data_IF_220308715291
#
_entry.id   IF_220308715291
#
_cell.length_a   1.000
_cell.length_b   1.000
_cell.length_c   1.000
_cell.angle_alpha   90.00
_cell.angle_beta   90.00
_cell.angle_gamma   90.00
#
_symmetry.space_group_name_H-M   'P 1'
#
loop_
_entity.id
_entity.type
_entity.pdbx_description
1 polymer ?
#
# COMPACT_ATOMS: atom_id res chain seq x y z
N UNK A 1 14.12 -2.36 2.84
CA UNK A 1 13.59 -3.17 1.93
C UNK A 1 12.20 -3.00 0.64
N UNK A 2 11.50 -2.25 1.31
CA UNK A 2 10.00 -1.53 0.32
C UNK A 2 10.59 -1.30 -0.78
N UNK A 3 11.70 -0.06 -0.85
CA UNK A 3 12.19 0.24 -2.80
C UNK A 3 12.46 -0.54 -3.89
N UNK A 4 12.85 -1.95 -3.28
CA UNK A 4 13.41 -2.92 -3.78
C UNK A 4 12.08 -3.44 -4.45
N UNK A 5 11.05 -3.73 -3.42
CA UNK A 5 9.67 -3.98 -4.13
C UNK A 5 9.05 -2.98 -5.24
N UNK A 6 9.03 -1.90 -4.69
CA UNK A 6 8.59 -1.16 -5.41
C UNK A 6 9.30 -0.61 -6.89
N UNK A 7 10.69 -1.29 -6.77
CA UNK A 7 11.48 -1.35 -8.12
C UNK A 7 10.86 -2.55 -9.03
N UNK A 8 10.68 -3.79 -8.61
CA UNK A 8 10.34 -4.91 -8.94
C UNK A 8 8.57 -4.66 -9.47
N UNK A 9 8.24 -3.80 -8.69
CA UNK A 9 6.57 -3.83 -9.44
C UNK A 9 6.80 -2.71 -10.64
N UNK A 10 7.61 -1.85 -10.66
CA UNK A 10 7.44 -0.83 -11.32
C UNK A 10 7.87 -1.47 -12.70
N UNK A 11 8.60 -2.15 -12.45
CA UNK A 11 9.22 -2.88 -14.12
C UNK A 11 8.07 -4.24 -14.43
N UNK A 12 6.86 -4.39 -13.82
CA UNK A 12 6.19 -5.75 -13.92
C UNK A 12 5.91 -5.67 -15.34
N UNK A 13 5.35 -4.38 -15.73
CA UNK A 13 4.47 -4.18 -16.80
C UNK A 13 5.74 -4.04 -17.84
N UNK A 14 6.32 -3.29 -18.34
CA UNK A 14 7.39 -2.84 -18.92
C UNK A 14 8.27 -4.34 -19.04
N UNK A 15 8.94 -5.51 -18.49
CA UNK A 15 9.81 -5.78 -18.53
C UNK A 15 10.33 -6.51 -19.69
N UNK A 16 8.99 -6.38 -20.56
CA UNK A 16 9.14 -7.42 -21.93
C UNK A 16 9.44 -6.60 -22.98
N UNK A 17 9.56 -5.18 -22.52
CA UNK A 17 9.61 -4.04 -24.15
C UNK A 17 10.62 -3.22 -23.68
N UNK A 18 11.45 -2.93 -22.76
CA UNK A 18 12.06 -1.99 -22.38
C UNK A 18 13.41 -2.64 -22.66
N UNK A 19 14.79 -1.72 -22.87
CA UNK A 19 15.97 -2.07 -22.99
C UNK A 19 16.34 -2.06 -21.58
N UNK A 20 18.02 -2.29 -20.97
CA UNK A 20 17.88 -2.54 -19.23
C UNK A 20 18.56 -1.76 -19.28
N UNK A 21 18.95 -0.44 -19.47
CA UNK A 21 19.29 0.60 -18.80
C UNK A 21 17.75 1.85 -18.94
N UNK A 22 16.74 1.29 -19.48
CA UNK A 22 15.77 2.23 -18.93
C UNK A 22 14.89 1.17 -17.86
N UNK A 23 15.16 -0.28 -17.66
CA UNK A 23 14.68 -1.10 -16.56
C UNK A 23 15.05 -0.26 -15.19
N UNK A 24 16.67 -0.06 -15.31
CA UNK A 24 17.06 0.60 -13.98
C UNK A 24 16.54 1.81 -13.70
N UNK A 25 16.16 2.89 -14.62
CA UNK A 25 15.64 3.87 -14.73
C UNK A 25 14.36 3.82 -14.18
N UNK A 26 13.46 2.84 -14.42
CA UNK A 26 12.04 2.54 -13.94
C UNK A 26 12.52 2.30 -12.13
N UNK A 27 13.18 1.33 -12.08
CA UNK A 27 13.60 0.79 -10.93
C UNK A 27 13.30 1.85 -9.82
N UNK A 28 14.46 2.61 -10.23
CA UNK A 28 14.68 3.95 -9.52
C UNK A 28 13.83 4.81 -9.14
N UNK A 29 13.06 5.05 -10.58
CA UNK A 29 11.85 6.12 -10.12
C UNK A 29 10.66 5.18 -9.46
N UNK A 30 10.76 4.35 -9.27
CA UNK A 30 9.74 3.35 -8.74
C UNK A 30 9.60 3.67 -6.89
N UNK A 31 11.77 3.15 -6.78
CA UNK A 31 12.24 3.60 -5.43
C UNK A 31 11.21 5.03 -4.69
N UNK A 32 11.62 5.96 -5.40
CA UNK A 32 11.39 7.10 -5.30
C UNK A 32 10.00 7.79 -4.88
N UNK A 33 8.78 7.38 -5.95
CA UNK A 33 7.40 7.13 -6.04
C UNK A 33 6.88 6.28 -4.79
N UNK A 34 7.71 5.45 -3.92
CA UNK A 34 7.84 4.69 -3.13
C UNK A 34 7.65 5.70 -2.14
N UNK A 35 8.94 6.11 -1.96
CA UNK A 35 9.03 6.81 -0.89
C UNK A 35 7.94 8.40 -0.78
N UNK A 36 7.94 9.08 -1.61
CA UNK A 36 6.45 10.12 -1.65
C UNK A 36 5.43 9.32 -1.42
N UNK A 37 4.59 8.02 -2.15
CA UNK A 37 3.21 7.54 -1.52
C UNK A 37 3.27 7.03 -0.51
N UNK A 38 4.10 6.94 0.24
CA UNK A 38 3.75 6.54 1.91
C UNK A 38 4.45 7.60 2.65
N UNK A 39 4.41 8.63 2.26
CA UNK A 39 4.43 9.94 3.40
C UNK A 39 3.07 10.37 3.05
N UNK A 40 2.65 10.69 1.70
CA UNK A 40 1.54 10.60 1.61
C UNK A 40 -0.26 10.23 2.20
N UNK A 41 0.38 8.47 2.71
CA UNK A 41 -0.57 7.80 2.85
C UNK A 41 -0.60 8.39 4.88
N UNK A 42 0.78 8.53 5.11
CA UNK A 42 0.66 9.22 6.58
C UNK A 42 0.19 10.33 6.89
N UNK A 43 0.57 11.38 5.69
CA UNK A 43 -0.18 12.73 5.54
C UNK A 43 -1.65 12.42 6.16
N UNK A 44 -1.82 11.54 4.98
CA UNK A 44 -3.87 11.29 4.64
C UNK A 44 -4.51 10.63 5.80
N UNK A 45 -4.03 10.27 7.17
CA UNK A 45 -4.21 8.78 8.00
C UNK A 45 -4.58 7.46 7.28
N UNK A 46 -4.50 7.36 6.52
CA UNK A 46 -4.70 6.17 5.71
C UNK A 46 -3.88 4.87 6.19
N UNK A 47 -4.52 4.05 6.98
CA UNK A 47 -3.78 2.88 7.94
C UNK A 47 -3.54 1.85 6.87
N UNK A 48 -2.49 1.78 6.01
CA UNK A 48 -2.17 0.54 5.27
C UNK A 48 -1.21 -0.19 5.93
N UNK A 49 -1.48 -1.27 6.66
CA UNK A 49 -0.27 -1.90 7.80
C UNK A 49 1.01 -2.50 6.94
N UNK A 50 0.83 -3.00 5.66
CA UNK A 50 1.50 -3.69 5.10
C UNK A 50 2.05 -2.96 4.13
N UNK A 51 1.73 -1.22 3.84
CA UNK A 51 2.14 -0.44 2.55
C UNK A 51 1.97 -0.80 1.11
N UNK A 52 0.80 -1.81 1.09
CA UNK A 52 0.62 -2.48 0.32
C UNK A 52 0.15 -1.24 -1.39
N UNK A 53 -0.66 -0.38 -0.59
CA UNK A 53 -0.94 0.97 -1.62
C UNK A 53 0.53 1.73 -2.12
N UNK A 54 1.04 2.10 -1.02
CA UNK A 54 2.27 2.83 -1.14
C UNK A 54 3.45 1.68 -2.05
N UNK A 55 3.31 0.11 -2.08
CA UNK A 55 4.55 -0.13 -2.58
C UNK A 55 4.16 -0.91 -4.34
N UNK A 56 2.66 -0.83 -4.08
CA UNK A 56 2.20 -1.44 -5.66
C UNK A 56 1.41 -0.37 -6.27
N UNK A 57 0.61 0.20 -5.94
CA UNK A 57 -0.08 0.92 -6.37
C UNK A 57 0.31 2.41 -7.04
N UNK A 58 0.88 3.05 -6.65
CA UNK A 58 1.55 4.13 -7.21
C UNK A 58 3.35 3.39 -8.20
N UNK A 59 4.01 2.55 -7.61
CA UNK A 59 4.86 2.81 -8.30
C UNK A 59 4.60 1.57 -9.32
N UNK A 60 3.54 0.96 -9.71
CA UNK A 60 2.84 0.07 -10.55
C UNK A 60 2.09 1.30 -11.51
N UNK A 61 1.62 2.20 -10.92
CA UNK A 61 0.89 3.10 -11.75
C UNK A 61 2.19 3.78 -12.80
N UNK A 62 3.38 4.33 -12.54
CA UNK A 62 4.26 4.62 -12.62
C UNK A 62 4.72 3.65 -14.15
N UNK A 63 5.14 2.49 -13.44
CA UNK A 63 4.91 1.45 -14.25
C UNK A 63 5.14 0.92 -15.44
N UNK A 64 3.39 1.33 -15.39
CA UNK A 64 2.41 1.03 -16.43
C UNK A 64 2.75 2.52 -17.77
N UNK A 65 2.88 3.65 -16.97
CA UNK A 65 2.76 4.93 -17.68
C UNK A 65 4.54 5.07 -18.45
N UNK A 66 5.59 4.31 -17.72
CA UNK A 66 6.88 4.12 -18.28
C UNK A 66 7.02 3.51 -19.20
N UNK A 67 6.45 2.00 -19.71
CA UNK A 67 6.14 1.38 -20.66
C UNK A 67 5.69 2.31 -21.78
N UNK A 68 5.32 3.30 -21.54
CA UNK A 68 4.48 4.48 -22.73
C UNK A 68 5.51 5.25 -23.70
N UNK A 69 6.87 5.17 -22.35
CA UNK A 69 7.65 6.53 -22.55
C UNK A 69 8.90 5.46 -23.50
N UNK A 70 8.51 3.94 -22.55
CA UNK A 70 10.65 3.78 -22.62
C UNK A 70 9.97 2.11 -23.51
N UNK A 71 9.13 2.11 -24.35
CA UNK A 71 9.35 0.72 -24.96
C UNK A 71 9.80 1.10 -25.92
N UNK A 72 10.84 -0.22 -26.38
CA UNK A 72 11.52 0.10 -27.52
C UNK A 72 10.62 -0.58 -29.08
N UNK A 73 10.79 -0.01 -30.15
CA UNK A 73 10.23 -0.48 -31.11
C UNK A 73 10.65 -1.85 -31.87
N UNK A 74 11.74 -1.94 -31.46
CA UNK A 74 11.85 -3.63 -31.75
C UNK A 74 11.72 -4.46 -30.89
N UNK A 75 11.71 -4.26 -29.72
CA UNK A 75 10.73 -5.25 -28.58
C UNK A 75 9.57 -5.43 -28.77
N UNK A 76 8.76 -4.37 -28.72
CA UNK A 76 7.37 -4.55 -29.36
C UNK A 76 6.70 -4.94 -30.56
N UNK A 77 7.71 -4.64 -31.78
CA UNK A 77 7.28 -5.69 -32.96
C UNK A 77 7.54 -7.06 -32.56
N UNK A 78 8.55 -7.38 -32.22
CA UNK A 78 9.24 -8.85 -32.12
C UNK A 78 8.48 -9.76 -31.22
N UNK A 79 7.35 -9.19 -29.86
CA UNK A 79 6.43 -9.72 -29.18
C UNK A 79 4.84 -9.65 -29.63
N UNK A 80 4.48 -8.74 -30.29
CA UNK A 80 3.68 -8.99 -31.48
C UNK A 80 2.48 -7.71 -30.98
N UNK A 81 3.14 -6.96 -29.81
CA UNK A 81 2.30 -5.88 -29.59
C UNK A 81 1.65 -4.71 -30.33
N UNK A 82 0.44 -4.17 -30.24
CA UNK A 82 -0.09 -3.26 -31.02
C UNK A 82 0.60 -2.00 -30.40
N UNK A 83 1.68 -1.14 -31.27
CA UNK A 83 2.23 0.15 -31.12
C UNK A 83 3.35 -0.10 -31.86
N UNK A 84 4.01 1.38 -32.19
CA UNK A 84 5.17 1.74 -32.76
C UNK A 84 6.32 1.97 -32.17
N UNK A 85 6.01 1.73 -30.53
CA UNK A 85 7.19 1.83 -29.22
C UNK A 85 6.63 3.25 -28.43
N UNK A 86 7.27 3.44 -27.60
CA UNK A 86 7.44 4.43 -26.56
C UNK A 86 7.85 6.00 -26.90
N UNK A 87 7.50 6.74 -26.46
CA UNK A 87 7.09 8.19 -27.02
C UNK A 87 9.00 8.50 -27.16
N UNK A 88 9.67 7.95 -26.50
CA UNK A 88 11.40 8.93 -26.54
C UNK A 88 11.65 8.15 -28.03
N UNK A 89 11.09 6.93 -28.56
CA UNK A 89 12.08 6.39 -29.69
C UNK A 89 10.76 6.81 -31.01
N UNK A 90 10.16 7.07 -30.92
CA UNK A 90 8.65 7.02 -31.86
C UNK A 90 8.83 8.64 -31.92
N UNK A 91 8.82 9.61 -30.96
CA UNK A 91 8.30 10.92 -31.04
C UNK A 91 6.49 10.92 -31.35
N UNK A 92 5.39 9.80 -30.88
CA UNK A 92 4.58 10.16 -31.23
C UNK A 92 3.67 9.64 -30.02
N UNK A 93 3.17 10.85 -29.57
CA UNK A 93 2.57 9.70 -27.96
C UNK A 93 1.44 8.89 -28.09
N UNK A 94 1.10 8.17 -29.16
CA UNK A 94 0.15 7.40 -29.38
C UNK A 94 0.26 5.87 -28.20
N UNK A 95 1.35 5.71 -28.22
CA UNK A 95 1.71 4.62 -27.37
C UNK A 95 1.75 5.17 -25.75
N UNK A 96 1.94 6.07 -25.96
CA UNK A 96 1.97 6.87 -24.26
C UNK A 96 0.64 7.04 -23.32
N UNK A 97 -0.05 7.78 -24.31
CA UNK A 97 -1.87 8.31 -25.08
C UNK A 97 -2.55 6.68 -23.93
N UNK A 98 -2.40 5.60 -24.59
CA UNK A 98 -2.97 4.52 -24.68
C UNK A 98 -2.32 3.73 -23.43
N UNK A 99 -0.91 3.49 -22.97
CA UNK A 99 -0.83 3.66 -21.47
C UNK A 99 -1.06 4.28 -20.67
N UNK A 100 -1.47 5.57 -20.66
CA UNK A 100 -2.07 6.29 -19.71
C UNK A 100 -3.44 6.20 -19.43
N UNK A 101 -4.36 5.89 -20.43
CA UNK A 101 -5.60 5.74 -20.61
C UNK A 101 -6.01 4.40 -20.40
N UNK A 102 -5.25 3.39 -20.76
CA UNK A 102 -5.21 1.88 -19.83
C UNK A 102 -4.93 2.03 -18.65
N UNK A 103 -4.08 2.60 -17.96
CA UNK A 103 -3.91 2.43 -16.39
C UNK A 103 -4.88 3.37 -15.51
N UNK A 104 -5.53 4.51 -16.06
CA UNK A 104 -6.96 4.37 -15.88
C UNK A 104 -8.18 3.97 -15.88
N UNK A 105 -8.12 3.35 -16.95
CA UNK A 105 -9.31 2.40 -16.67
C UNK A 105 -9.18 1.12 -16.11
N UNK A 106 -8.08 0.45 -15.82
CA UNK A 106 -7.86 -0.18 -14.93
C UNK A 106 -8.13 -0.11 -13.26
N UNK A 107 -7.61 1.37 -13.16
CA UNK A 107 -7.85 1.60 -11.76
C UNK A 107 -8.90 2.25 -11.71
N UNK A 108 -10.00 2.95 -12.67
CA UNK A 108 -11.27 3.01 -12.17
C UNK A 108 -12.48 1.49 -11.95
N UNK A 109 -12.16 1.02 -13.15
CA UNK A 109 -12.00 -0.25 -12.29
C UNK A 109 -12.00 -1.36 -10.94
N UNK A 110 -10.68 -0.96 -10.68
CA UNK A 110 -10.45 -1.70 -9.63
C UNK A 110 -10.93 -0.87 -7.95
N UNK A 111 -11.17 0.21 -8.28
CA UNK A 111 -11.76 1.06 -7.12
C UNK A 111 -13.52 0.75 -7.58
N UNK A 112 -14.14 0.86 -8.66
CA UNK A 112 -15.40 0.31 -8.44
C UNK A 112 -15.69 -0.99 -8.18
N UNK A 113 -14.58 -1.96 -8.50
CA UNK A 113 -15.20 -3.14 -8.24
C UNK A 113 -14.79 -3.99 -6.42
N UNK A 114 -13.85 -3.20 -6.10
CA UNK A 114 -13.35 -3.15 -4.27
C UNK A 114 -14.28 -1.94 -3.94
N UNK A 115 -14.61 -1.51 -4.32
CA UNK A 115 -15.84 -0.44 -3.45
C UNK A 115 -17.54 -1.31 -3.24
N UNK A 116 -17.28 -2.13 -4.58
CA UNK A 116 -19.08 -2.62 -4.43
C UNK A 116 -18.65 -3.59 -3.45
N UNK A 117 -17.08 -4.40 -3.56
CA UNK A 117 -17.26 -5.83 -2.81
C UNK A 117 -17.04 -5.26 -1.09
N UNK A 118 -16.48 -4.25 -0.95
CA UNK A 118 -15.77 -4.01 0.53
C UNK A 118 -17.03 -2.99 1.04
N UNK A 119 -17.57 -2.22 0.10
CA UNK A 119 -18.86 -1.31 0.77
C UNK A 119 -20.20 -2.33 1.09
N UNK A 120 -20.28 -3.96 0.52
CA UNK A 120 -21.10 -4.47 0.60
C UNK A 120 -20.97 -5.61 1.70
N UNK A 121 -19.54 -5.91 2.03
CA UNK A 121 -19.45 -6.37 3.43
C UNK A 121 -18.89 -5.40 4.44
N UNK A 122 -18.94 -4.20 4.31
CA UNK A 122 -18.73 -2.79 5.42
C UNK A 122 -20.74 -2.60 6.08
N UNK A 123 -21.65 -2.83 4.55
CA UNK A 123 -22.71 -2.70 5.08
C UNK A 123 -23.52 -3.89 5.80
N UNK A 124 -22.95 -4.78 5.26
CA UNK A 124 -23.32 -6.09 6.24
C UNK A 124 -22.52 -6.60 7.66
N UNK A 125 -21.78 -5.84 7.64
CA UNK A 125 -21.00 -5.75 9.11
C UNK A 125 -20.10 -6.56 9.27
N UNK A 126 -19.70 -7.17 8.38
CA UNK A 126 -18.23 -8.64 7.89
C UNK A 126 -16.91 -7.87 8.29
N UNK A 127 -16.48 -6.78 8.01
CA UNK A 127 -14.96 -6.65 7.23
C UNK A 127 -14.19 -5.92 8.46
N UNK A 128 -15.08 -5.76 9.83
CA UNK A 128 -14.21 -5.57 11.07
C UNK A 128 -14.72 -6.20 11.92
N UNK A 129 -13.89 -6.91 13.02
CA UNK A 129 -13.80 -7.80 13.86
C UNK A 129 -13.76 -6.81 15.14
N UNK A 130 -15.05 -7.35 16.41
CA UNK A 130 -15.38 -5.97 17.54
C UNK A 130 -14.32 -5.66 18.15
N UNK A 131 -14.70 -4.47 18.73
CA UNK A 131 -13.42 -3.88 19.52
C UNK A 131 -12.20 -4.61 20.40
N UNK A 132 -13.35 -5.46 21.63
CA UNK A 132 -12.97 -6.55 22.49
C UNK A 132 -11.79 -6.82 21.50
N UNK A 133 -11.92 -7.71 20.42
CA UNK A 133 -11.16 -9.02 19.82
C UNK A 133 -9.97 -8.32 19.08
N UNK A 134 -10.07 -7.17 18.82
CA UNK A 134 -9.11 -6.02 18.24
C UNK A 134 -8.14 -5.76 19.33
N UNK A 135 -8.57 -5.27 20.40
CA UNK A 135 -7.96 -5.14 21.75
C UNK A 135 -7.14 -6.47 22.62
N UNK A 136 -7.77 -7.53 21.79
CA UNK A 136 -7.14 -8.91 22.58
C UNK A 136 -6.23 -9.70 21.45
N UNK A 137 -6.27 -9.05 20.32
CA UNK A 137 -5.28 -10.05 19.50
C UNK A 137 -5.93 -10.78 18.74
N UNK A 138 -6.17 -10.94 17.25
CA UNK A 138 -6.98 -11.51 15.94
C UNK A 138 -6.38 -12.66 16.27
N UNK A 139 -5.11 -13.13 16.47
CA UNK A 139 -4.58 -14.36 16.77
C UNK A 139 -4.87 -15.25 18.11
N UNK A 140 -5.29 -14.66 19.19
CA UNK A 140 -5.80 -14.75 20.13
C UNK A 140 -7.45 -15.55 20.24
N UNK A 141 -7.98 -14.41 19.08
CA UNK A 141 -9.55 -14.16 19.05
C UNK A 141 -10.02 -15.69 18.05
N UNK A 142 -9.03 -16.21 17.24
CA UNK A 142 -9.66 -16.67 16.05
C UNK A 142 -8.89 -18.33 15.95
N UNK A 143 -7.54 -18.46 16.87
CA UNK A 143 -6.79 -19.30 16.52
C UNK A 143 -6.57 -20.46 18.03
N UNK A 144 -6.89 -19.87 19.10
CA UNK A 144 -7.16 -20.95 20.01
C UNK A 144 -8.52 -21.62 19.98
N UNK A 145 -8.28 -22.72 20.78
CA UNK A 145 -9.39 -23.68 20.93
C UNK A 145 -9.96 -23.28 21.80
N UNK A 146 -11.65 -23.34 21.54
CA UNK A 146 -12.87 -22.66 22.53
C UNK A 146 -12.86 -22.72 23.25
N UNK A 147 -12.19 -23.58 23.86
CA UNK A 147 -12.11 -24.08 25.55
C UNK A 147 -10.66 -23.38 26.45
N UNK A 148 -9.96 -23.42 25.52
CA UNK A 148 -8.82 -22.47 26.03
C UNK A 148 -8.77 -21.22 26.20
N UNK A 149 -10.34 -20.63 25.31
CA UNK A 149 -10.47 -19.18 25.23
C UNK A 149 -11.20 -18.56 26.49
N UNK A 150 -12.01 -19.35 27.02
CA UNK A 150 -12.91 -18.77 28.02
C UNK A 150 -11.95 -18.87 29.88
N UNK A 151 -10.56 -19.45 30.08
CA UNK A 151 -10.08 -19.40 30.79
C UNK A 151 -9.10 -18.03 30.49
N UNK A 152 -8.52 -18.02 29.28
CA UNK A 152 -7.72 -16.96 29.00
C UNK A 152 -7.91 -15.69 29.05
N UNK A 153 -9.52 -15.70 28.40
CA UNK A 153 -10.23 -14.29 28.34
C UNK A 153 -10.82 -13.99 29.78
N UNK A 154 -11.25 -14.45 30.68
CA UNK A 154 -11.24 -14.21 31.45
C UNK A 154 -9.96 -13.67 32.58
N UNK A 155 -8.98 -14.47 32.38
CA UNK A 155 -7.45 -13.94 33.01
C UNK A 155 -6.85 -13.20 32.43
N UNK A 156 -6.87 -12.56 30.90
CA UNK A 156 -6.50 -11.22 30.53
C UNK A 156 -7.22 -10.12 30.98
N UNK A 157 -8.92 -10.34 30.60
CA UNK A 157 -9.64 -9.22 31.16
C UNK A 157 -9.74 -8.41 32.36
N UNK A 158 -8.95 -9.64 33.61
CA UNK A 158 -9.08 -9.55 34.89
C UNK A 158 -7.66 -8.67 34.80
N UNK A 159 -6.72 -9.21 34.02
CA UNK A 159 -5.06 -8.10 34.12
C UNK A 159 -5.60 -6.77 33.66
N UNK A 160 -6.09 -6.42 32.51
CA UNK A 160 -6.82 -5.67 31.80
C UNK A 160 -6.90 -4.20 32.86
N UNK A 161 -8.70 -5.12 33.64
CA UNK A 161 -9.37 -4.68 34.11
C UNK A 161 -8.53 -3.94 35.80
N UNK A 162 -7.35 -4.46 36.66
CA UNK A 162 -6.33 -4.65 37.21
C UNK A 162 -5.62 -3.32 36.75
N UNK A 163 -5.13 -3.51 35.10
CA UNK A 163 -4.50 -2.22 34.99
C UNK A 163 -4.62 -0.89 35.35
N UNK A 164 -6.60 -0.78 34.57
CA UNK A 164 -7.38 -0.06 34.32
C UNK A 164 -7.64 0.82 35.91
N UNK A 165 -7.35 -0.44 36.84
CA UNK A 165 -8.22 0.17 38.18
C UNK A 165 -6.67 0.33 39.12
N UNK A 166 -5.39 0.35 38.64
CA UNK A 166 -4.14 1.35 38.95
C UNK A 166 -3.97 2.37 38.43
N UNK A 167 -4.75 2.45 37.53
CA UNK A 167 -4.16 3.87 36.61
C UNK A 167 -4.97 5.27 37.03
N UNK A 168 -6.35 5.22 38.07
CA UNK A 168 -7.67 5.89 38.06
C UNK A 168 -7.02 6.60 39.50
N UNK A 169 -5.73 6.28 40.35
CA UNK A 169 -5.60 7.06 41.46
C UNK A 169 -3.95 8.16 41.29
N UNK A 170 -3.33 7.98 39.90
CA UNK A 170 -2.48 9.05 40.03
C UNK A 170 -2.48 9.80 38.46
N UNK A 171 -2.66 10.60 38.86
CA UNK A 171 -1.96 12.19 37.92
C UNK A 171 -3.09 13.40 37.23
N UNK A 172 -3.31 13.85 38.02
CA UNK A 172 -4.60 15.28 37.97
C UNK A 172 -3.34 16.72 37.98
N UNK A 173 -2.41 16.37 38.02
CA UNK A 173 -1.34 17.58 37.95
C UNK A 173 0.12 17.11 37.42
N UNK A 174 0.22 17.39 36.29
CA UNK A 174 2.02 18.04 35.43
C UNK A 174 1.56 17.74 33.88
N UNK A 175 0.52 18.99 33.30
CA UNK A 175 1.21 18.95 31.70
C UNK A 175 0.84 20.68 31.73
N UNK A 176 2.13 21.33 32.53
CA UNK A 176 2.26 22.77 32.01
C UNK A 176 3.34 23.48 32.45
N UNK A 177 4.72 23.19 31.88
CA UNK A 177 5.78 23.75 31.17
C UNK A 177 6.58 23.63 30.28
N UNK A 178 6.65 24.15 29.47
CA UNK A 178 8.51 24.09 28.21
C UNK A 178 9.30 23.32 28.77
N UNK A 179 9.31 22.51 27.56
CA UNK A 179 11.11 22.50 27.23
C UNK A 179 11.34 21.72 25.76
N UNK A 180 11.36 22.82 24.52
CA UNK A 180 12.29 22.70 23.68
C UNK A 180 13.32 21.69 23.35
N UNK A 181 13.85 21.40 21.68
CA UNK A 181 14.89 21.10 21.29
C UNK A 181 15.64 19.46 21.31
N UNK A 182 15.49 19.18 19.81
CA UNK A 182 16.58 18.27 19.46
C UNK A 182 16.55 16.66 19.44
N UNK A 183 16.40 16.12 18.64
CA UNK A 183 17.62 15.22 18.25
C UNK A 183 16.73 14.14 17.51
N UNK A 184 16.62 13.96 16.26
CA UNK A 184 16.91 12.99 14.98
C UNK A 184 17.82 13.04 14.28
N UNK A 185 19.16 12.78 14.37
CA UNK A 185 19.91 12.26 13.28
C UNK A 185 19.70 10.89 12.10
#
# INVERSE_FOLDING_TARGET
MNGIVAGLVGITGPCGVVEPYAAAIIGIVSGAVYCGSWRLHERLRIDDPVHAGAVHAWPGFWGCIASGLFAWPKQVATLGYVGGGGLFYTGHGGQFGTNVLGTLVVLAWTVATSSIVFGSLQAAKLLRVTAEEEEMGVDLAEHLPRDGVTPLKSKMMGAVMRHRGSGSGASSRACGASETTATYA
#
